data_IF_937245474029
#
_entry.id   IF_937245474029
#
_cell.length_a   1.000
_cell.length_b   1.000
_cell.length_c   1.000
_cell.angle_alpha   90.00
_cell.angle_beta   90.00
_cell.angle_gamma   90.00
#
_symmetry.space_group_name_H-M   'P 1'
#
loop_
_entity.id
_entity.type
_entity.pdbx_description
1 polymer ?
#
# COMPACT_ATOMS: atom_id res chain seq x y z
N UNK A 1 -5.28 -1.60 -2.38
CA UNK A 1 -4.32 -2.53 -3.14
C UNK A 1 -4.45 -3.53 -2.79
N UNK A 2 -4.16 -4.21 -1.60
CA UNK A 2 -3.74 -5.57 -0.88
C UNK A 2 -5.46 -5.69 -1.25
N UNK A 3 -6.81 -6.01 -0.83
CA UNK A 3 -7.47 -6.06 -1.47
C UNK A 3 -8.07 -6.48 -2.77
N UNK A 4 -7.82 -5.82 -3.46
CA UNK A 4 -7.60 -5.85 -4.91
C UNK A 4 -6.99 -7.06 -5.37
N UNK A 5 -5.66 -6.92 -4.57
CA UNK A 5 -4.71 -8.08 -5.19
C UNK A 5 -5.27 -9.31 -5.09
N UNK A 6 -6.27 -9.59 -3.59
CA UNK A 6 -6.84 -10.63 -3.07
C UNK A 6 -7.92 -10.93 -4.20
N UNK A 7 -9.02 -10.07 -4.31
CA UNK A 7 -9.88 -10.12 -4.84
C UNK A 7 -9.65 -10.99 -6.90
N UNK A 8 -8.14 -10.54 -7.13
CA UNK A 8 -7.62 -11.10 -8.44
C UNK A 8 -7.90 -10.03 -9.67
N UNK A 9 -7.68 -9.20 -9.10
CA UNK A 9 -8.02 -7.84 -9.99
C UNK A 9 -6.70 -7.75 -10.71
N UNK A 10 -5.38 -8.39 -10.34
CA UNK A 10 -4.52 -8.40 -11.36
C UNK A 10 -4.57 -9.43 -12.84
N UNK A 11 -5.20 -10.58 -12.70
CA UNK A 11 -5.44 -11.08 -13.51
C UNK A 11 -6.87 -10.63 -14.73
N UNK A 12 -7.51 -9.73 -13.87
CA UNK A 12 -8.53 -8.99 -14.82
C UNK A 12 -8.22 -8.00 -15.21
N UNK A 13 -7.54 -7.21 -14.44
CA UNK A 13 -6.53 -5.69 -15.67
C UNK A 13 -5.85 -5.13 -13.88
N UNK A 14 -4.60 -5.48 -14.89
CA UNK A 14 -3.39 -4.69 -13.49
C UNK A 14 -3.42 -3.48 -13.78
N UNK A 15 -3.79 -2.24 -14.17
CA UNK A 15 -3.39 -1.20 -14.51
C UNK A 15 -3.77 -0.70 -13.19
N UNK A 16 -4.51 -0.55 -12.69
CA UNK A 16 -4.54 0.01 -11.63
C UNK A 16 -3.75 0.02 -10.30
N UNK A 17 -3.09 -1.70 -10.23
CA UNK A 17 -2.50 -2.09 -9.35
C UNK A 17 -0.65 -1.64 -10.08
N UNK A 18 -0.94 -1.40 -11.15
CA UNK A 18 0.72 -1.03 -11.82
C UNK A 18 0.80 0.43 -11.15
N UNK A 19 -0.69 1.20 -11.36
CA UNK A 19 -0.31 2.19 -11.19
C UNK A 19 -0.46 2.73 -9.43
N UNK A 20 -0.58 2.42 -9.14
CA UNK A 20 -0.82 2.60 -6.97
C UNK A 20 0.55 1.67 -6.65
N UNK A 21 1.23 1.06 -7.77
CA UNK A 21 2.87 0.81 -7.04
C UNK A 21 3.47 1.95 -7.43
N UNK A 22 3.34 2.25 -8.49
CA UNK A 22 4.62 3.50 -8.76
C UNK A 22 4.27 4.66 -8.19
N UNK A 23 2.81 5.15 -7.54
CA UNK A 23 2.93 6.05 -6.99
C UNK A 23 3.11 5.56 -5.22
N UNK A 24 3.33 4.60 -4.72
CA UNK A 24 3.97 4.02 -3.32
C UNK A 24 5.33 4.23 -3.86
N UNK A 25 5.59 4.01 -4.69
CA UNK A 25 7.57 4.02 -4.86
C UNK A 25 7.83 4.88 -5.19
N UNK A 26 7.35 5.85 -5.96
CA UNK A 26 7.56 7.53 -5.43
C UNK A 26 7.43 8.40 -4.14
N UNK A 27 6.70 7.82 -2.98
CA UNK A 27 6.41 8.60 -2.36
C UNK A 27 7.19 7.48 -1.51
N UNK A 28 7.97 6.76 -1.16
CA UNK A 28 9.32 6.71 -0.09
C UNK A 28 10.35 7.70 -0.62
N UNK A 29 10.93 7.81 0.82
CA UNK A 29 12.06 9.23 0.74
C UNK A 29 13.12 7.87 0.91
N UNK A 30 14.25 9.24 0.37
CA UNK A 30 15.51 8.20 0.41
C UNK A 30 16.12 7.35 1.35
N UNK A 31 15.57 7.55 2.77
CA UNK A 31 15.57 6.77 3.96
C UNK A 31 15.36 5.54 3.78
N UNK A 32 14.05 5.49 2.72
CA UNK A 32 13.35 4.20 2.48
C UNK A 32 12.10 4.31 3.42
N UNK A 33 11.99 5.15 4.16
CA UNK A 33 10.13 5.77 5.06
C UNK A 33 9.39 5.89 4.12
N UNK A 34 8.17 6.35 4.75
CA UNK A 34 6.71 6.71 3.94
C UNK A 34 6.66 7.75 5.07
N UNK A 35 6.56 9.01 4.36
CA UNK A 35 6.09 10.34 4.92
C UNK A 35 4.83 10.09 5.76
N UNK A 36 4.37 10.89 7.14
CA UNK A 36 3.20 11.13 7.59
C UNK A 36 1.83 11.57 6.77
N UNK A 37 1.24 10.75 6.69
CA UNK A 37 -0.08 11.75 6.53
C UNK A 37 -1.76 11.55 7.70
N UNK A 38 -2.10 12.09 7.44
CA UNK A 38 -3.52 12.27 8.62
C UNK A 38 -4.08 11.04 9.20
N UNK A 39 -4.34 11.31 10.15
CA UNK A 39 -4.60 10.18 11.27
C UNK A 39 -6.00 9.29 10.70
N UNK A 40 -5.28 7.83 10.97
CA UNK A 40 -6.36 6.92 10.16
C UNK A 40 -7.09 5.88 11.05
N UNK A 41 -6.14 5.90 12.61
CA UNK A 41 -6.88 5.14 13.55
C UNK A 41 -8.30 5.78 14.02
N UNK A 42 -9.38 5.06 14.22
CA UNK A 42 -10.49 5.36 14.70
C UNK A 42 -10.73 4.38 15.69
N UNK A 43 -11.73 4.65 17.03
CA UNK A 43 -12.00 3.99 17.81
C UNK A 43 -13.41 4.48 18.47
N UNK A 44 -14.37 3.86 18.39
CA UNK A 44 -15.69 4.46 19.41
C UNK A 44 -16.49 5.63 18.70
N UNK A 45 -16.01 5.90 17.48
CA UNK A 45 -16.36 6.97 16.40
C UNK A 45 -16.08 8.47 16.51
N UNK A 46 -15.06 8.62 17.64
CA UNK A 46 -14.67 9.88 18.17
C UNK A 46 -13.15 9.69 18.89
N UNK A 47 -12.95 8.85 18.84
CA UNK A 47 -11.11 8.25 19.36
C UNK A 47 -10.37 8.50 18.38
N UNK A 48 -9.31 9.52 17.91
CA UNK A 48 -8.17 9.21 17.45
C UNK A 48 -7.02 8.86 17.44
N UNK A 49 -6.74 7.42 16.98
CA UNK A 49 -5.50 6.67 17.07
C UNK A 49 -3.99 6.95 16.49
N UNK A 50 -3.24 7.47 16.82
CA UNK A 50 -1.78 7.45 15.73
C UNK A 50 -0.74 5.80 15.92
N UNK A 51 -1.02 5.59 14.42
CA UNK A 51 -0.59 4.09 14.55
C UNK A 51 0.61 4.52 13.35
N UNK A 52 1.74 5.16 14.22
CA UNK A 52 3.01 5.53 13.61
C UNK A 52 3.38 4.43 12.57
N UNK A 53 3.97 3.37 13.11
CA UNK A 53 4.24 2.86 12.06
C UNK A 53 3.27 1.99 10.67
N UNK A 54 1.82 2.70 10.77
CA UNK A 54 1.18 2.25 9.43
C UNK A 54 1.72 2.68 8.48
N UNK A 55 2.25 3.92 8.42
CA UNK A 55 2.91 4.38 7.05
C UNK A 55 4.13 4.18 6.81
N UNK A 56 4.65 2.93 7.19
CA UNK A 56 5.85 1.97 6.88
C UNK A 56 5.37 0.44 6.41
N UNK A 57 4.32 -0.13 7.26
CA UNK A 57 3.82 -1.62 7.41
C UNK A 57 3.25 -1.59 5.61
N UNK A 58 2.01 -0.96 5.53
CA UNK A 58 1.20 -0.88 4.76
C UNK A 58 1.60 -0.83 3.46
N UNK A 59 2.91 -0.15 2.81
CA UNK A 59 3.05 -0.01 1.26
C UNK A 59 4.11 -0.68 1.32
N UNK A 60 5.15 -0.91 2.22
CA UNK A 60 6.34 -2.56 2.14
C UNK A 60 4.81 -3.85 1.86
N UNK A 61 3.65 -4.06 2.62
CA UNK A 61 3.65 -4.86 2.39
C UNK A 61 2.61 -5.64 1.14
N UNK A 62 2.33 -4.01 0.56
CA UNK A 62 1.15 -3.83 -0.20
C UNK A 62 2.34 -4.01 -2.02
N UNK A 63 3.30 -3.29 -1.75
CA UNK A 63 4.40 -3.58 -2.66
C UNK A 63 4.97 -5.09 -2.66
N UNK A 64 5.19 -5.43 -1.77
CA UNK A 64 5.59 -7.43 -1.29
C UNK A 64 4.64 -7.87 -2.56
N UNK A 65 3.41 -7.90 -1.92
CA UNK A 65 1.77 -8.98 -2.31
C UNK A 65 1.89 -8.29 -4.22
N UNK A 66 2.31 -7.39 -4.67
CA UNK A 66 2.45 -6.68 -5.91
C UNK A 66 3.51 -7.42 -6.47
N UNK A 67 4.50 -7.40 -5.97
CA UNK A 67 5.53 -8.42 -6.82
C UNK A 67 5.42 -9.65 -6.76
N UNK A 68 4.92 -10.29 -6.01
CA UNK A 68 4.65 -11.88 -6.15
C UNK A 68 3.89 -12.22 -6.83
N UNK A 69 2.78 -11.10 -6.98
CA UNK A 69 1.74 -11.69 -7.50
C UNK A 69 0.75 -11.24 -8.63
N UNK A 70 1.48 -10.02 -9.07
CA UNK A 70 0.75 -8.75 -10.05
C UNK A 70 2.08 -8.52 -11.11
N UNK A 71 3.29 -8.68 -10.73
CA UNK A 71 4.49 -8.17 -11.59
C UNK A 71 4.48 -10.10 -11.76
N UNK A 72 4.70 -10.04 -13.56
CA UNK A 72 5.08 -11.04 -14.21
C UNK A 72 6.92 -11.37 -13.88
N UNK A 73 7.63 -12.21 -13.11
CA UNK A 73 9.19 -12.42 -12.98
C UNK A 73 9.12 -13.15 -14.53
N UNK A 74 9.82 -12.54 -15.25
CA UNK A 74 10.07 -13.68 -16.66
C UNK A 74 11.31 -14.98 -16.25
#
# INVERSE_FOLDING_TARGET
MLALIDAGQGQRDPACLHRAAKILMNFQSEDGEFPQQDIIGATNHNLMLTYAQFRNIFPIWALGEYYQRVLPVA
#
